data_IF_462616693622
#
_entry.id   IF_462616693622
#
_cell.length_a   1.000
_cell.length_b   1.000
_cell.length_c   1.000
_cell.angle_alpha   90.00
_cell.angle_beta   90.00
_cell.angle_gamma   90.00
#
_symmetry.space_group_name_H-M   'P 1'
#
loop_
_entity.id
_entity.type
_entity.pdbx_description
1 polymer ?
#
# COMPACT_ATOMS: atom_id res chain seq x y z
N UNK A 1 -3.20 1.99 -11.23
CA UNK A 1 -1.45 1.69 -10.94
C UNK A 1 -0.45 0.80 -11.55
N UNK A 2 0.16 0.82 -11.13
CA UNK A 2 0.99 -0.67 -11.13
C UNK A 2 1.41 -1.78 -10.62
N UNK A 3 0.78 -3.19 -11.05
CA UNK A 3 0.37 -4.53 -10.13
C UNK A 3 -0.89 -4.40 -9.74
N UNK A 4 -1.38 -5.34 -8.87
CA UNK A 4 -2.83 -5.52 -8.35
C UNK A 4 -3.09 -4.52 -6.96
N UNK A 5 -4.82 -5.09 -7.45
CA UNK A 5 -5.69 -4.04 -6.55
C UNK A 5 -5.54 -4.97 -5.44
N UNK A 6 -4.98 -5.38 -4.03
CA UNK A 6 -4.99 -6.28 -2.43
C UNK A 6 -6.11 -5.82 -2.38
N UNK A 7 -7.29 -5.27 -2.31
CA UNK A 7 -8.38 -5.27 -1.82
C UNK A 7 -9.69 -6.09 -2.78
N UNK A 8 -9.15 -6.23 -3.87
CA UNK A 8 -9.99 -6.85 -5.23
C UNK A 8 -10.34 -7.89 -4.99
N UNK A 9 -11.25 -8.97 -4.96
CA UNK A 9 -11.61 -10.37 -4.75
C UNK A 9 -11.32 -11.07 -5.71
N UNK A 10 -11.33 -12.48 -5.70
CA UNK A 10 -10.68 -13.83 -6.38
C UNK A 10 -11.58 -14.00 -7.40
N UNK A 11 -11.21 -13.97 -8.92
CA UNK A 11 -9.21 -13.47 -9.30
C UNK A 11 -9.35 -12.53 -9.14
N UNK A 12 -8.22 -11.51 -8.50
CA UNK A 12 -7.36 -10.55 -8.47
C UNK A 12 -7.27 -10.39 -9.98
N UNK A 13 -7.19 -8.54 -10.21
CA UNK A 13 -7.10 -8.08 -11.87
C UNK A 13 -5.87 -7.17 -11.47
N UNK A 14 -5.05 -7.06 -12.56
CA UNK A 14 -4.30 -6.43 -12.66
C UNK A 14 -4.92 -5.07 -12.99
N UNK A 15 -4.58 -4.05 -12.78
CA UNK A 15 -4.85 -2.56 -13.24
C UNK A 15 -4.17 -2.15 -14.35
N UNK A 16 -3.05 -2.36 -15.00
CA UNK A 16 -2.43 -2.35 -15.96
C UNK A 16 -2.41 -3.47 -16.90
N UNK A 17 -2.26 -3.54 -18.45
CA UNK A 17 -2.25 -4.80 -19.03
C UNK A 17 -0.32 -4.96 -18.81
N UNK A 18 -0.53 -6.53 -18.71
CA UNK A 18 0.61 -7.01 -18.16
C UNK A 18 1.62 -6.27 -19.20
N UNK A 19 1.83 -6.46 -20.61
CA UNK A 19 2.68 -5.71 -21.34
C UNK A 19 3.23 -4.23 -20.94
N UNK A 20 2.29 -3.77 -20.65
CA UNK A 20 2.50 -2.01 -20.13
C UNK A 20 2.95 -1.77 -18.51
N UNK A 21 2.21 -3.20 -18.00
CA UNK A 21 3.47 -2.76 -16.59
C UNK A 21 4.41 -3.29 -16.41
N UNK A 22 4.69 -4.57 -17.18
CA UNK A 22 6.65 -4.63 -17.12
C UNK A 22 7.30 -4.07 -18.11
N UNK A 23 6.35 -3.22 -18.79
CA UNK A 23 7.56 -2.05 -19.57
C UNK A 23 7.93 -0.64 -18.62
N UNK A 24 6.77 -0.73 -17.88
CA UNK A 24 6.83 0.15 -16.27
C UNK A 24 8.07 -0.26 -15.94
N UNK A 25 7.76 -0.98 -15.27
CA UNK A 25 8.40 -2.18 -14.15
C UNK A 25 10.27 -1.70 -14.53
N UNK A 26 10.58 -2.27 -15.76
CA UNK A 26 11.79 -2.20 -16.59
C UNK A 26 12.02 -0.66 -16.59
N UNK A 27 11.35 0.63 -16.68
CA UNK A 27 12.05 1.98 -16.87
C UNK A 27 12.01 2.70 -15.22
N UNK A 28 11.57 1.77 -14.89
CA UNK A 28 11.68 2.17 -13.13
C UNK A 28 12.68 1.49 -12.28
N UNK A 29 13.01 0.41 -12.49
CA UNK A 29 14.70 -0.73 -12.56
C UNK A 29 15.93 0.28 -13.07
N UNK A 30 15.57 1.09 -14.53
CA UNK A 30 16.83 1.52 -15.05
C UNK A 30 17.37 2.69 -14.76
N UNK A 31 16.29 3.64 -13.89
CA UNK A 31 16.03 4.46 -13.17
C UNK A 31 16.10 5.07 -12.10
N UNK A 32 16.23 3.71 -11.67
CA UNK A 32 16.00 3.63 -10.24
C UNK A 32 16.66 5.18 -9.12
N UNK A 33 18.09 5.17 -9.92
CA UNK A 33 19.18 6.16 -8.89
C UNK A 33 18.15 7.53 -9.15
N UNK A 34 17.61 8.17 -10.06
CA UNK A 34 17.16 8.92 -10.09
C UNK A 34 15.25 9.28 -10.04
N UNK A 35 15.00 8.31 -9.71
CA UNK A 35 13.59 8.06 -8.94
C UNK A 35 13.12 8.62 -7.82
N UNK A 36 13.13 9.49 -6.98
CA UNK A 36 13.05 10.13 -6.27
C UNK A 36 11.50 9.66 -5.23
N UNK A 37 10.53 9.26 -6.05
CA UNK A 37 9.18 9.47 -5.60
C UNK A 37 8.43 9.16 -6.81
N UNK A 38 7.40 8.25 -6.01
CA UNK A 38 6.19 7.40 -7.30
C UNK A 38 4.59 8.00 -6.52
N UNK A 39 3.85 8.39 -7.26
CA UNK A 39 2.85 9.03 -6.57
C UNK A 39 1.73 8.89 -7.69
N UNK A 40 0.88 7.74 -6.68
CA UNK A 40 -0.61 7.12 -7.66
C UNK A 40 -1.32 7.29 -6.66
N UNK A 41 -2.76 6.93 -7.59
CA UNK A 41 -3.88 6.65 -6.71
C UNK A 41 -4.91 5.44 -7.51
N UNK A 42 -5.90 5.82 -8.43
CA UNK A 42 -6.99 5.12 -9.10
C UNK A 42 -7.55 3.49 -7.94
N UNK A 43 -6.91 3.07 -6.59
CA UNK A 43 -6.98 2.10 -5.96
C UNK A 43 -7.95 2.55 -4.84
N UNK A 44 -8.06 4.12 -4.50
CA UNK A 44 -8.99 4.24 -3.54
C UNK A 44 -8.88 3.70 -2.19
N UNK A 45 -7.55 2.64 -1.89
CA UNK A 45 -7.07 2.70 -0.75
C UNK A 45 -5.82 3.08 -0.02
N UNK A 46 -5.04 3.47 0.63
CA UNK A 46 -3.70 3.69 1.26
C UNK A 46 -3.10 2.62 1.23
N UNK A 47 -1.99 2.89 -0.05
CA UNK A 47 -1.35 1.54 -0.33
C UNK A 47 -0.15 2.02 -0.61
N UNK A 48 0.94 1.08 -0.70
CA UNK A 48 2.00 1.37 -1.14
C UNK A 48 2.65 -0.02 -1.93
N UNK A 49 4.06 0.19 -3.07
CA UNK A 49 4.28 -0.75 -3.65
C UNK A 49 5.83 -0.84 -3.35
N UNK A 50 6.48 -2.59 -3.55
CA UNK A 50 7.76 -1.77 -3.75
C UNK A 50 8.76 -2.54 -4.94
N UNK A 51 9.31 -2.06 -5.63
CA UNK A 51 9.97 -2.50 -6.83
C UNK A 51 11.19 -2.53 -7.10
N UNK A 52 11.65 -4.38 -6.76
CA UNK A 52 12.94 -4.23 -6.37
C UNK A 52 14.21 -5.21 -7.66
N UNK A 53 15.32 -4.76 -8.09
CA UNK A 53 16.22 -4.63 -8.89
C UNK A 53 16.41 -6.15 -9.39
N UNK A 54 16.64 -6.90 -10.52
CA UNK A 54 17.08 -8.23 -10.79
C UNK A 54 17.70 -8.98 -9.69
N UNK A 55 18.57 -8.20 -8.49
CA UNK A 55 19.27 -8.92 -7.51
C UNK A 55 18.33 -9.44 -6.16
N UNK A 56 17.40 -9.17 -5.95
CA UNK A 56 16.36 -9.32 -5.38
C UNK A 56 16.28 -7.79 -4.59
N UNK A 57 16.81 -7.08 -4.75
CA UNK A 57 16.98 -5.80 -3.65
C UNK A 57 15.46 -4.47 -3.97
N UNK A 58 15.34 -3.64 -3.09
CA UNK A 58 14.31 -3.02 -3.41
C UNK A 58 14.92 -1.99 -3.64
N UNK A 59 14.76 -0.97 -4.79
CA UNK A 59 15.08 0.09 -5.65
C UNK A 59 14.26 1.09 -5.74
N UNK A 60 12.92 0.91 -5.31
CA UNK A 60 12.27 2.26 -5.45
C UNK A 60 10.47 1.41 -4.80
N UNK A 61 10.29 2.72 -4.36
CA UNK A 61 8.97 2.64 -3.78
C UNK A 61 7.75 3.65 -4.40
N UNK A 62 6.69 2.82 -4.40
CA UNK A 62 5.26 3.59 -4.99
C UNK A 62 4.11 3.79 -3.72
N UNK A 63 3.83 5.28 -3.65
CA UNK A 63 2.78 5.78 -2.74
C UNK A 63 1.21 5.86 -3.32
N UNK A 64 0.52 4.82 -3.30
CA UNK A 64 -0.67 5.27 -3.52
C UNK A 64 -1.47 5.67 -2.50
N UNK A 65 -2.49 6.86 -2.82
CA UNK A 65 -2.81 7.67 -2.07
C UNK A 65 -4.51 6.87 -2.16
N UNK A 66 -5.58 6.77 -0.90
CA UNK A 66 -6.63 6.74 -1.20
C UNK A 66 -7.76 7.64 -2.14
N UNK A 67 -8.71 7.80 -2.18
CA UNK A 67 -10.05 8.74 -2.79
C UNK A 67 -10.39 9.68 -1.97
N UNK A 68 -11.00 10.67 -2.47
CA UNK A 68 -11.85 11.82 -2.26
C UNK A 68 -12.98 11.06 -1.99
N UNK A 69 -13.31 9.79 -3.11
CA UNK A 69 -14.30 9.79 -3.34
C UNK A 69 -14.96 8.16 -2.29
N UNK A 70 -16.00 8.05 -1.45
CA UNK A 70 -16.03 6.71 -0.84
C UNK A 70 -16.55 6.10 -1.52
N UNK A 71 -16.50 5.71 -2.48
CA UNK A 71 -17.37 4.79 -3.81
C UNK A 71 -16.89 3.94 -3.57
N UNK A 72 -18.32 2.93 -2.69
CA UNK A 72 -18.64 1.23 -2.92
C UNK A 72 -18.19 0.70 -4.15
N UNK A 73 -17.28 0.58 -4.02
CA UNK A 73 -16.41 -0.53 -5.14
C UNK A 73 -16.58 -1.97 -4.62
N UNK A 74 -16.52 -3.04 -5.77
CA UNK A 74 -16.11 -4.24 -5.10
C UNK A 74 -15.00 -5.06 -4.43
N UNK A 75 -14.21 -3.71 -3.84
CA UNK A 75 -12.79 -3.72 -3.33
C UNK A 75 -13.53 -3.27 -2.16
N UNK A 76 -14.78 -2.79 -1.54
CA UNK A 76 -15.24 -2.46 -0.06
C UNK A 76 -15.26 -0.92 -0.48
N UNK A 77 -15.08 -0.04 0.85
CA UNK A 77 -15.47 1.23 1.13
C UNK A 77 -13.87 1.99 1.45
N UNK A 78 -14.07 3.41 1.62
CA UNK A 78 -13.19 4.00 1.92
C UNK A 78 -13.81 5.46 2.86
N UNK A 79 -13.05 5.81 3.77
CA UNK A 79 -13.41 7.02 4.07
C UNK A 79 -12.61 8.17 2.85
N UNK A 80 -13.00 9.51 2.98
CA UNK A 80 -12.55 10.76 1.79
C UNK A 80 -11.11 10.70 2.84
N UNK A 81 -10.27 10.51 1.83
CA UNK A 81 -9.01 10.92 2.15
C UNK A 81 -8.12 12.11 0.87
N UNK A 82 -7.12 13.05 2.12
CA UNK A 82 -6.24 13.51 1.41
C UNK A 82 -4.82 13.63 2.47
N UNK A 83 -3.61 13.64 1.32
CA UNK A 83 -2.45 13.62 1.28
C UNK A 83 -1.48 14.18 1.52
N UNK A 84 -0.64 14.81 2.70
CA UNK A 84 0.31 16.33 2.33
C UNK A 84 1.41 15.37 2.21
N UNK A 85 2.60 15.38 1.80
CA UNK A 85 3.88 15.05 1.40
C UNK A 85 4.87 15.94 1.78
N UNK A 86 5.73 15.61 3.08
CA UNK A 86 6.71 16.80 2.85
C UNK A 86 7.99 16.13 2.56
N UNK A 87 8.83 16.83 1.86
CA UNK A 87 9.76 16.23 0.70
C UNK A 87 11.67 17.04 1.53
N UNK A 88 12.83 16.82 1.41
CA UNK A 88 13.36 17.40 1.08
C UNK A 88 13.30 18.12 -0.22
N UNK A 89 14.07 19.41 -0.20
CA UNK A 89 13.71 20.58 -0.97
C UNK A 89 15.14 20.37 -2.33
N UNK A 90 16.10 19.78 -1.34
CA UNK A 90 17.47 19.54 -2.42
C UNK A 90 17.50 18.18 -3.11
N UNK A 91 16.82 17.47 -2.45
CA UNK A 91 16.85 16.10 -3.13
C UNK A 91 15.77 15.46 -3.80
N UNK A 92 14.56 16.13 -3.06
CA UNK A 92 13.71 15.89 -3.62
C UNK A 92 12.60 14.51 -3.50
N UNK A 93 13.62 13.72 -2.48
CA UNK A 93 13.22 12.65 -1.36
C UNK A 93 11.79 12.93 -0.36
N UNK A 94 10.80 12.13 -0.81
CA UNK A 94 9.87 11.90 0.49
C UNK A 94 10.64 11.65 1.71
N UNK A 95 10.39 12.69 2.80
CA UNK A 95 10.92 12.32 4.60
C UNK A 95 9.68 12.06 5.32
N UNK A 96 8.77 12.59 4.84
CA UNK A 96 7.39 12.15 5.52
C UNK A 96 6.01 12.49 4.92
N UNK A 97 4.66 11.71 5.30
CA UNK A 97 3.83 12.71 4.47
C UNK A 97 2.44 12.72 5.67
N UNK A 98 1.94 13.20 5.66
CA UNK A 98 0.38 13.69 6.54
C UNK A 98 -0.56 12.91 6.04
N UNK A 99 -1.15 11.59 5.76
CA UNK A 99 -2.62 11.22 6.06
C UNK A 99 -3.63 12.31 6.73
N UNK A 100 -4.51 13.06 5.96
CA UNK A 100 -5.99 13.26 6.54
C UNK A 100 -7.03 12.34 5.87
N UNK A 101 -8.26 12.32 7.06
CA UNK A 101 -9.74 11.65 6.19
C UNK A 101 -10.68 12.63 6.90
N UNK A 102 -11.60 12.34 6.34
CA UNK A 102 -12.96 12.63 7.12
C UNK A 102 -13.74 11.30 7.25
N UNK A 103 -14.18 11.02 8.97
CA UNK A 103 -15.02 10.40 9.14
C UNK A 103 -16.56 10.34 8.74
N UNK A 104 -16.89 10.17 7.22
CA UNK A 104 -18.15 10.60 6.82
C UNK A 104 -19.05 9.93 7.50
N UNK A 105 -19.43 8.82 8.05
CA UNK A 105 -20.43 8.33 9.46
C UNK A 105 -20.70 9.91 9.57
N UNK A 106 -20.02 10.01 10.86
CA UNK A 106 -19.66 11.28 11.79
C UNK A 106 -20.13 13.26 11.36
N UNK A 107 -19.84 12.96 9.95
CA UNK A 107 -19.38 13.95 9.35
C UNK A 107 -21.22 14.13 8.98
N UNK A 108 -21.96 13.15 8.21
CA UNK A 108 -23.34 13.46 7.90
C UNK A 108 -23.95 13.33 9.24
N UNK A 109 -23.99 12.51 10.61
CA UNK A 109 -24.74 12.65 11.33
C UNK A 109 -24.72 14.27 12.02
N UNK A 110 -23.43 14.74 11.79
CA UNK A 110 -23.13 16.43 12.86
C UNK A 110 -23.51 16.91 11.64
N UNK A 111 -23.39 16.86 10.27
CA UNK A 111 -23.75 18.12 8.71
C UNK A 111 -22.65 19.41 8.92
N UNK A 112 -21.36 18.74 10.10
CA UNK A 112 -20.32 19.40 9.60
C UNK A 112 -18.94 18.77 9.38
N UNK A 113 -18.11 19.12 8.02
CA UNK A 113 -16.63 18.06 7.61
C UNK A 113 -15.79 18.15 8.20
N UNK A 114 -15.76 17.59 9.24
CA UNK A 114 -14.00 17.91 10.57
C UNK A 114 -13.33 16.94 10.01
N UNK A 115 -12.61 17.16 8.87
CA UNK A 115 -10.81 16.93 8.81
C UNK A 115 -10.13 16.48 9.61
N UNK A 116 -9.60 15.51 10.13
CA UNK A 116 -8.80 15.37 11.06
C UNK A 116 -7.49 14.40 10.08
N UNK A 117 -6.61 14.47 11.26
CA UNK A 117 -5.21 13.58 11.09
C UNK A 117 -5.44 12.24 11.67
N UNK A 118 -5.32 11.16 10.64
CA UNK A 118 -5.33 9.51 10.16
C UNK A 118 -4.02 9.37 10.68
N UNK A 119 -2.71 9.56 10.19
CA UNK A 119 -1.57 9.45 11.09
C UNK A 119 -0.34 10.02 9.77
N UNK A 120 1.07 10.08 10.62
CA UNK A 120 2.17 10.53 9.78
C UNK A 120 2.72 9.03 9.74
N UNK A 121 3.38 9.00 8.13
CA UNK A 121 3.73 8.10 8.11
C UNK A 121 5.12 7.48 9.07
N UNK A 122 6.20 8.41 9.15
CA UNK A 122 7.41 7.98 9.74
C UNK A 122 6.88 7.37 11.18
N UNK A 123 6.25 8.21 12.21
CA UNK A 123 5.96 7.86 13.05
C UNK A 123 4.84 6.72 13.38
N UNK A 124 3.79 6.49 12.43
CA UNK A 124 2.89 5.40 12.57
C UNK A 124 3.83 4.20 12.72
N UNK A 125 4.87 4.05 11.54
CA UNK A 125 5.17 2.91 11.38
C UNK A 125 6.68 2.55 12.20
N UNK A 126 7.03 3.89 12.40
CA UNK A 126 8.09 3.68 13.21
C UNK A 126 9.66 3.46 12.10
N UNK A 127 9.36 4.15 11.44
CA UNK A 127 10.43 4.30 10.08
C UNK A 127 11.71 5.47 10.42
N UNK A 128 12.59 5.13 10.31
CA UNK A 128 13.96 6.13 10.65
C UNK A 128 14.41 6.88 9.81
N UNK A 129 13.70 6.59 8.19
CA UNK A 129 13.81 7.54 6.75
C UNK A 129 12.64 6.65 6.44
N UNK A 130 12.72 7.36 5.40
CA UNK A 130 11.55 7.02 4.35
C UNK A 130 12.19 6.36 2.92
N UNK A 131 12.42 5.20 3.11
CA UNK A 131 12.73 4.65 1.98
C UNK A 131 12.22 3.24 1.19
N UNK A 132 12.60 2.54 0.04
CA UNK A 132 12.48 0.94 -0.49
C UNK A 132 12.39 0.43 0.35
N UNK A 133 13.57 0.09 1.61
CA UNK A 133 13.94 -0.76 2.20
C UNK A 133 13.19 -1.21 3.34
N UNK A 134 12.45 0.09 3.98
CA UNK A 134 11.96 0.25 4.84
C UNK A 134 10.41 -0.16 4.80
N UNK A 135 9.92 0.01 3.59
CA UNK A 135 8.76 -0.08 2.88
C UNK A 135 8.67 -1.67 2.64
N UNK A 136 9.75 -2.52 2.23
CA UNK A 136 10.21 -3.76 1.86
C UNK A 136 9.98 -4.62 3.37
N UNK A 137 10.81 -4.06 4.48
CA UNK A 137 11.07 -4.60 6.23
C UNK A 137 9.40 -4.23 6.39
N UNK A 138 8.64 -3.60 6.49
CA UNK A 138 7.53 -3.62 6.47
C UNK A 138 6.69 -4.11 6.43
N UNK A 139 6.96 -4.54 5.02
CA UNK A 139 5.89 -5.51 4.21
C UNK A 139 6.26 -7.01 4.50
N UNK A 140 7.42 -7.68 4.55
CA UNK A 140 7.82 -8.74 5.62
C UNK A 140 7.56 -9.29 6.47
N UNK A 141 7.49 -7.83 7.60
CA UNK A 141 6.81 -8.61 8.87
C UNK A 141 5.70 -8.91 8.65
N UNK A 142 4.61 -8.49 7.90
CA UNK A 142 3.45 -8.79 7.69
C UNK A 142 3.07 -10.74 7.58
N UNK A 143 4.58 -11.07 7.40
CA UNK A 143 4.24 -12.89 6.76
C UNK A 143 4.72 -13.78 8.27
N UNK A 144 4.72 -13.01 9.23
CA UNK A 144 4.99 -14.00 10.54
C UNK A 144 3.62 -13.47 11.49
N UNK A 145 3.42 -14.41 12.56
CA UNK A 145 2.05 -14.41 13.27
C UNK A 145 2.37 -13.00 14.01
N UNK A 146 3.60 -12.78 14.85
CA UNK A 146 3.78 -11.46 15.28
C UNK A 146 4.01 -10.13 15.10
N UNK A 147 3.64 -10.65 13.46
CA UNK A 147 3.81 -9.03 12.71
C UNK A 147 2.69 -8.65 12.58
N UNK A 148 1.18 -9.87 12.46
CA UNK A 148 -0.15 -9.41 12.22
C UNK A 148 -0.63 -8.06 13.54
N UNK A 149 -0.49 -8.05 14.18
CA UNK A 149 -0.73 -6.62 14.98
C UNK A 149 -0.61 -5.08 14.17
N UNK A 150 0.85 -5.47 13.46
CA UNK A 150 1.39 -4.02 12.41
C UNK A 150 0.66 -4.16 11.34
N UNK A 151 0.17 -5.61 10.86
CA UNK A 151 -0.71 -6.01 9.82
C UNK A 151 -2.19 -5.27 10.00
N UNK A 152 -2.51 -5.36 10.89
CA UNK A 152 -3.78 -5.05 11.42
C UNK A 152 -3.87 -3.62 11.44
N UNK A 153 -3.05 -2.77 12.10
CA UNK A 153 -2.84 -1.23 11.99
C UNK A 153 -2.83 -0.73 10.39
N UNK A 154 -2.09 -1.22 9.87
CA UNK A 154 -2.04 -0.98 7.93
C UNK A 154 -3.29 -1.33 7.39
N UNK A 155 -3.91 -2.02 7.73
CA UNK A 155 -4.90 -2.85 7.10
C UNK A 155 -6.55 -1.83 7.51
N UNK A 156 -6.42 -1.12 8.55
CA UNK A 156 -7.30 -0.04 9.28
C UNK A 156 -6.98 1.12 8.15
N UNK A 157 -5.66 1.67 8.26
CA UNK A 157 -5.66 3.02 7.58
C UNK A 157 -5.74 2.90 5.78
N UNK A 158 -5.40 1.28 5.42
CA UNK A 158 -5.62 0.97 3.76
C UNK A 158 -6.92 1.40 4.02
N UNK A 159 -7.64 0.85 4.67
CA UNK A 159 -9.41 1.41 4.35
C UNK A 159 -9.69 2.99 4.30
N UNK A 160 -8.82 3.67 4.68
CA UNK A 160 -9.04 5.31 6.06
C UNK A 160 -9.89 4.97 6.90
N UNK A 161 -9.74 4.36 7.58
CA UNK A 161 -10.25 3.68 9.11
C UNK A 161 -11.78 3.41 8.54
N UNK A 162 -12.66 2.59 7.94
CA UNK A 162 -13.39 1.93 7.76
C UNK A 162 -13.49 0.65 8.19
N UNK A 163 -12.30 -0.44 7.83
CA UNK A 163 -12.33 -1.81 8.23
C UNK A 163 -11.37 -2.02 9.68
N UNK A 164 -11.91 -2.94 10.01
CA UNK A 164 -11.65 -3.43 11.47
C UNK A 164 -10.47 -3.41 11.56
N UNK A 165 -9.98 -3.83 13.11
CA UNK A 165 -8.49 -3.78 13.31
C UNK A 165 -8.52 -5.78 13.09
N UNK A 166 -9.08 -6.58 13.23
CA UNK A 166 -9.45 -7.81 13.33
C UNK A 166 -9.09 -8.29 11.65
N UNK A 167 -7.73 -9.23 11.58
CA UNK A 167 -7.35 -9.71 10.14
C UNK A 167 -6.82 -11.00 10.66
N UNK A 168 -6.50 -11.77 9.47
CA UNK A 168 -6.02 -12.79 9.12
C UNK A 168 -4.64 -13.09 8.72
N UNK A 169 -3.83 -14.21 8.43
CA UNK A 169 -2.65 -14.41 7.90
C UNK A 169 -2.73 -14.74 6.61
N UNK A 170 -4.25 -14.82 6.12
CA UNK A 170 -4.02 -15.16 4.76
C UNK A 170 -4.32 -13.87 4.32
N UNK A 171 -5.20 -12.89 4.88
CA UNK A 171 -5.22 -11.47 4.27
C UNK A 171 -3.92 -11.16 4.18
N UNK A 172 -3.24 -10.69 5.31
CA UNK A 172 -1.50 -10.49 5.35
C UNK A 172 -0.47 -10.93 4.02
N UNK A 173 -0.71 -12.48 3.62
CA UNK A 173 -0.38 -12.65 2.68
C UNK A 173 -0.63 -12.18 1.49
N UNK A 174 -1.90 -12.17 1.17
CA UNK A 174 -2.49 -11.52 0.35
C UNK A 174 -2.21 -10.27 0.10
N UNK A 175 -1.93 -9.27 0.83
CA UNK A 175 -1.51 -7.55 1.23
C UNK A 175 0.47 -7.73 0.52
N UNK A 176 0.98 -8.40 1.38
CA UNK A 176 2.02 -8.82 0.99
C UNK A 176 2.83 -8.84 -0.13
N UNK A 177 1.90 -10.39 -1.21
CA UNK A 177 1.96 -10.42 -2.74
C UNK A 177 2.02 -9.28 -3.10
N UNK A 178 0.56 -8.35 -3.04
CA UNK A 178 0.42 -6.92 -3.92
C UNK A 178 1.18 -6.12 -3.71
N UNK A 179 1.85 -5.92 -2.19
CA UNK A 179 2.95 -5.26 -2.01
C UNK A 179 4.15 -5.15 -2.81
N UNK A 180 4.72 -6.46 -2.68
CA UNK A 180 6.24 -6.94 -3.22
C UNK A 180 6.05 -7.84 -4.53
N UNK A 181 5.38 -8.12 -4.64
CA UNK A 181 4.97 -8.66 -6.26
C UNK A 181 4.17 -7.75 -7.49
N UNK A 182 4.58 -6.99 -8.22
CA UNK A 182 3.88 -6.07 -9.27
C UNK A 182 4.08 -6.77 -10.33
N UNK A 183 4.60 -8.24 -10.96
CA UNK A 183 4.34 -8.66 -12.33
C UNK A 183 3.19 -9.22 -11.92
N UNK A 184 2.46 -9.76 -12.85
CA UNK A 184 1.42 -10.64 -12.87
C UNK A 184 1.31 -11.89 -12.21
N UNK A 185 2.23 -12.27 -13.02
CA UNK A 185 2.31 -13.60 -12.85
C UNK A 185 3.65 -14.26 -11.22
N UNK A 186 4.40 -13.50 -11.02
CA UNK A 186 4.64 -13.14 -9.48
C UNK A 186 3.83 -12.84 -8.52
N UNK A 187 3.07 -12.61 -8.99
CA UNK A 187 2.10 -12.27 -8.10
C UNK A 187 1.19 -13.25 -7.52
N UNK A 188 0.51 -14.24 -8.89
CA UNK A 188 0.01 -15.42 -8.84
C UNK A 188 1.09 -16.36 -8.04
N UNK A 189 2.22 -16.52 -8.62
CA UNK A 189 3.10 -17.64 -7.90
C UNK A 189 2.97 -17.26 -6.16
N UNK A 190 3.28 -16.14 -5.83
CA UNK A 190 3.02 -15.70 -4.38
C UNK A 190 2.01 -16.37 -3.60
N UNK A 191 0.68 -15.74 -4.15
CA UNK A 191 -0.28 -16.14 -3.65
C UNK A 191 -0.45 -17.95 -3.53
N UNK A 192 -0.08 -18.48 -4.18
CA UNK A 192 0.15 -20.20 -4.68
C UNK A 192 0.82 -20.56 -3.15
N UNK A 193 2.35 -20.03 -3.28
CA UNK A 193 3.35 -20.10 -2.00
C UNK A 193 2.84 -20.23 -0.25
N UNK A 194 1.37 -19.35 -0.09
CA UNK A 194 0.68 -19.18 0.66
C UNK A 194 0.54 -20.66 2.07
N UNK A 195 1.13 -20.76 3.01
CA UNK A 195 1.46 -21.75 3.79
C UNK A 195 0.71 -22.95 4.11
N UNK A 196 0.49 -23.97 3.38
CA UNK A 196 0.25 -25.20 3.37
C UNK A 196 1.60 -25.45 4.51
N UNK A 197 2.42 -24.81 5.75
CA UNK A 197 3.36 -25.14 6.16
C UNK A 197 2.98 -24.97 7.51
N UNK A 198 1.44 -24.70 7.82
CA UNK A 198 1.18 -24.27 9.34
C UNK A 198 0.31 -25.12 9.56
N UNK A 199 -0.26 -26.33 8.58
CA UNK A 199 -0.90 -27.71 9.52
C UNK A 199 -0.11 -28.81 9.10
N UNK A 200 0.60 -29.25 9.99
CA UNK A 200 1.78 -30.13 10.43
C UNK A 200 1.95 -30.32 11.65
#
# INVERSE_FOLDING_TARGET
>A
APGTDERLGNPPRPVMSPRHNSRYLRLVRRYADIITGQFFGHLHSDTFRVIYNEAGRPVSNIYLSPSLTPKRSSSGFNNPGIRLYKFNSDTGQVIDYVQYYLDLATANQRESADWTIEYNLTTYYGFPKVSASEFHDLAESFTIADGLPLFSRYYLVNSVSTSGLTTTMNQAHNHYCAITRLDTDQFYNCLATAPSALFS
#
